data_IF_792748237777
#
_entry.id   IF_792748237777
#
_cell.length_a   1.000
_cell.length_b   1.000
_cell.length_c   1.000
_cell.angle_alpha   90.00
_cell.angle_beta   90.00
_cell.angle_gamma   90.00
#
_symmetry.space_group_name_H-M   'P 1'
#
loop_
_entity.id
_entity.type
_entity.pdbx_description
1 polymer ?
#
# COMPACT_ATOMS: atom_id res chain seq x y z
N UNK A 1 0.21 -13.46 -20.18
CA UNK A 1 0.33 -15.06 -19.33
C UNK A 1 1.81 -15.22 -18.61
N UNK A 2 2.08 -13.80 -17.44
CA UNK A 2 3.41 -14.21 -16.70
C UNK A 2 3.34 -15.78 -16.04
N UNK A 3 4.22 -16.52 -16.03
CA UNK A 3 4.25 -17.78 -15.40
C UNK A 3 4.87 -17.60 -14.22
N UNK A 4 4.53 -17.67 -12.96
CA UNK A 4 5.09 -17.65 -11.87
C UNK A 4 6.71 -18.42 -11.98
N UNK A 5 8.03 -17.60 -11.55
CA UNK A 5 8.98 -18.14 -11.74
C UNK A 5 9.08 -19.53 -10.84
N UNK A 6 9.63 -20.50 -11.26
CA UNK A 6 10.50 -21.81 -10.30
C UNK A 6 10.29 -21.31 -8.69
N UNK A 7 11.72 -20.30 -8.97
CA UNK A 7 12.48 -19.58 -7.65
C UNK A 7 11.51 -19.12 -6.47
N UNK A 8 10.53 -18.79 -7.01
CA UNK A 8 8.81 -18.21 -6.09
C UNK A 8 8.58 -19.02 -5.46
N UNK A 9 7.76 -20.29 -6.28
CA UNK A 9 7.43 -21.37 -6.44
C UNK A 9 8.17 -21.99 -4.74
N UNK A 10 9.29 -22.51 -5.28
CA UNK A 10 10.68 -23.24 -4.57
C UNK A 10 10.53 -22.24 -2.96
N UNK A 11 10.65 -21.50 -2.92
CA UNK A 11 10.58 -20.44 -1.99
C UNK A 11 9.24 -20.61 -0.97
N UNK A 12 8.18 -20.54 -1.67
CA UNK A 12 6.79 -20.57 -0.90
C UNK A 12 7.28 -22.08 -0.10
N UNK A 13 7.46 -23.19 -0.61
CA UNK A 13 7.28 -24.60 -0.18
C UNK A 13 8.44 -24.35 0.78
N UNK A 14 9.33 -23.98 0.82
CA UNK A 14 10.50 -23.96 1.90
C UNK A 14 9.49 -23.52 3.15
N UNK A 15 8.98 -22.20 2.91
CA UNK A 15 8.34 -21.67 4.26
C UNK A 15 7.00 -22.40 4.60
N UNK A 16 6.47 -23.33 4.17
CA UNK A 16 5.32 -23.75 4.24
C UNK A 16 5.57 -25.21 4.59
N UNK A 17 6.97 -25.59 4.41
CA UNK A 17 7.25 -26.94 5.55
C UNK A 17 8.40 -26.31 6.40
N UNK A 18 8.61 -24.99 6.45
CA UNK A 18 9.23 -25.17 7.52
C UNK A 18 10.86 -25.52 7.70
N UNK A 19 11.18 -25.20 5.93
CA UNK A 19 12.59 -25.83 5.78
C UNK A 19 13.30 -25.18 5.60
N UNK A 20 14.71 -24.91 5.88
CA UNK A 20 16.12 -24.35 5.58
C UNK A 20 16.47 -24.46 4.17
N UNK A 21 17.14 -23.84 3.51
CA UNK A 21 17.89 -24.32 2.10
C UNK A 21 18.82 -25.19 2.58
N UNK A 22 19.23 -25.59 3.60
CA UNK A 22 19.88 -26.00 3.86
C UNK A 22 20.18 -27.36 4.29
N UNK A 23 18.77 -27.71 4.83
CA UNK A 23 17.47 -29.03 4.72
C UNK A 23 17.66 -29.21 3.73
N UNK A 24 16.94 -28.72 3.00
CA UNK A 24 16.59 -29.52 1.07
C UNK A 24 17.79 -29.72 0.46
N UNK A 25 18.98 -28.72 1.04
CA UNK A 25 20.27 -29.06 0.25
C UNK A 25 20.82 -30.69 0.70
N UNK A 26 20.59 -31.13 1.83
CA UNK A 26 20.89 -32.02 2.51
C UNK A 26 20.16 -33.06 2.00
N UNK A 27 19.17 -32.92 2.09
CA UNK A 27 17.52 -33.98 1.56
C UNK A 27 18.15 -34.34 0.00
N UNK A 28 18.21 -33.48 -0.93
CA UNK A 28 18.76 -34.17 -2.52
C UNK A 28 20.56 -34.48 -2.52
N UNK A 29 21.01 -34.20 -1.31
CA UNK A 29 22.40 -34.79 -1.64
C UNK A 29 23.20 -33.63 -2.50
N UNK A 30 22.97 -32.35 -2.71
CA UNK A 30 23.62 -31.02 -3.32
C UNK A 30 24.08 -30.33 -2.42
N UNK A 31 24.90 -29.17 -3.12
CA UNK A 31 25.86 -28.15 -2.42
C UNK A 31 24.19 -27.06 -2.00
N UNK A 32 24.72 -26.74 -0.45
CA UNK A 32 23.76 -25.39 -0.18
C UNK A 32 23.93 -24.20 -0.74
N UNK A 33 24.94 -23.78 -1.66
CA UNK A 33 24.96 -22.65 -2.64
C UNK A 33 23.74 -22.66 -3.98
N UNK A 34 23.71 -24.39 -4.04
CA UNK A 34 23.76 -24.84 -5.50
C UNK A 34 21.34 -24.28 -5.26
N UNK A 35 21.33 -24.80 -4.36
CA UNK A 35 20.10 -24.77 -3.73
C UNK A 35 19.47 -22.77 -3.34
N UNK A 36 20.30 -22.18 -2.80
CA UNK A 36 20.72 -20.96 -2.49
C UNK A 36 20.27 -20.65 -3.89
N UNK A 37 20.87 -20.76 -4.93
CA UNK A 37 21.05 -20.07 -6.68
C UNK A 37 19.76 -20.50 -7.08
N UNK A 38 19.02 -21.56 -6.68
CA UNK A 38 17.68 -21.87 -7.15
C UNK A 38 16.56 -20.91 -6.64
N UNK A 39 16.58 -20.84 -5.19
CA UNK A 39 15.93 -20.28 -4.66
C UNK A 39 16.01 -18.35 -5.05
N UNK A 40 17.12 -18.07 -4.91
CA UNK A 40 17.01 -16.46 -5.81
C UNK A 40 17.08 -16.39 -7.14
N UNK A 41 16.47 -17.75 -8.17
CA UNK A 41 16.23 -17.98 -9.25
C UNK A 41 17.64 -17.03 -10.18
N UNK A 42 18.94 -17.51 -9.72
CA UNK A 42 19.84 -16.87 -10.58
C UNK A 42 20.48 -18.08 -11.33
N UNK A 43 19.71 -19.58 -11.27
CA UNK A 43 20.40 -21.04 -11.99
C UNK A 43 18.89 -21.59 -12.09
N UNK A 44 18.42 -22.15 -12.73
CA UNK A 44 17.13 -23.37 -13.30
C UNK A 44 17.36 -24.71 -13.01
N UNK A 45 17.07 -25.29 -11.63
CA UNK A 45 17.36 -26.79 -12.16
C UNK A 45 17.01 -27.62 -13.25
N UNK A 46 17.85 -28.49 -13.50
CA UNK A 46 18.50 -29.60 -13.90
C UNK A 46 16.94 -30.33 -14.07
N UNK A 47 17.03 -30.62 -15.39
CA UNK A 47 15.41 -32.05 -15.58
C UNK A 47 15.49 -32.76 -14.04
N UNK A 48 16.52 -33.78 -13.76
CA UNK A 48 17.56 -34.53 -12.50
C UNK A 48 17.20 -34.13 -11.14
N UNK A 49 17.33 -33.01 -10.90
CA UNK A 49 17.29 -32.07 -9.61
C UNK A 49 15.80 -31.27 -9.40
N UNK A 50 15.35 -31.37 -10.65
CA UNK A 50 13.68 -30.97 -10.74
C UNK A 50 13.13 -32.38 -10.30
N UNK A 51 13.30 -33.54 -11.04
CA UNK A 51 13.00 -34.86 -10.91
C UNK A 51 12.79 -34.98 -8.74
N UNK A 52 14.51 -34.74 -8.62
CA UNK A 52 14.40 -34.69 -7.33
C UNK A 52 13.61 -34.23 -6.31
N UNK A 53 13.48 -33.26 -6.20
CA UNK A 53 13.21 -32.26 -5.65
C UNK A 53 11.15 -32.17 -5.50
N UNK A 54 10.43 -32.62 -6.56
CA UNK A 54 9.22 -33.07 -7.21
C UNK A 54 9.28 -34.63 -6.13
N UNK A 55 9.99 -35.29 -6.35
CA UNK A 55 9.87 -36.71 -5.70
C UNK A 55 9.86 -36.08 -3.76
N UNK A 56 10.72 -35.01 -3.68
CA UNK A 56 11.39 -35.25 -1.81
C UNK A 56 9.63 -34.35 -1.85
N UNK A 57 8.82 -33.71 -2.40
CA UNK A 57 8.10 -33.10 -2.07
C UNK A 57 6.78 -34.04 -2.01
N UNK A 58 6.70 -34.75 -2.92
CA UNK A 58 5.37 -36.02 -2.93
C UNK A 58 5.44 -36.80 -1.95
N UNK A 59 6.39 -37.02 -1.40
CA UNK A 59 6.35 -37.24 -0.11
C UNK A 59 5.76 -36.80 1.21
N UNK A 60 5.88 -35.29 0.99
CA UNK A 60 4.94 -34.82 1.90
C UNK A 60 3.87 -34.46 1.67
N UNK A 61 3.32 -34.19 0.61
CA UNK A 61 2.40 -33.28 -0.65
C UNK A 61 1.89 -34.33 -1.24
N UNK A 62 0.80 -35.74 -1.22
CA UNK A 62 0.14 -36.44 -1.93
C UNK A 62 -0.57 -35.99 -2.57
N UNK A 63 -0.15 -36.80 -4.26
CA UNK A 63 -0.24 -36.27 -5.59
C UNK A 63 0.13 -35.00 -6.18
N UNK A 64 1.60 -34.61 -5.20
CA UNK A 64 2.40 -33.75 -5.83
C UNK A 64 2.71 -34.45 -7.51
N UNK A 65 3.01 -33.39 -8.30
CA UNK A 65 3.30 -33.46 -9.60
C UNK A 65 4.75 -32.81 -10.72
N UNK A 66 5.26 -33.59 -11.46
CA UNK A 66 6.30 -32.33 -12.20
C UNK A 66 5.37 -31.33 -12.81
N UNK A 67 3.89 -31.73 -13.44
CA UNK A 67 2.97 -30.73 -14.07
C UNK A 67 2.94 -29.38 -13.03
N UNK A 68 3.26 -30.01 -11.79
CA UNK A 68 2.21 -28.52 -10.93
C UNK A 68 3.29 -27.42 -10.15
N UNK A 69 4.49 -27.44 -10.83
CA UNK A 69 5.43 -26.70 -11.51
C UNK A 69 5.30 -25.49 -12.78
N UNK A 70 3.94 -26.03 -13.47
CA UNK A 70 3.71 -25.14 -14.23
C UNK A 70 2.26 -24.21 -13.80
N UNK A 71 1.86 -24.72 -12.89
CA UNK A 71 0.24 -23.27 -12.13
C UNK A 71 0.92 -22.60 -12.20
N UNK A 72 -0.06 -21.03 -11.99
CA UNK A 72 0.38 -20.25 -11.71
C UNK A 72 0.96 -20.22 -9.89
N UNK A 73 1.47 -19.10 -9.51
CA UNK A 73 1.79 -18.89 -7.85
C UNK A 73 0.84 -19.13 -7.02
N UNK A 74 -0.60 -18.24 -7.33
CA UNK A 74 -1.97 -19.06 -6.86
C UNK A 74 -2.97 -20.15 -6.23
N UNK A 75 -2.64 -21.03 -7.31
CA UNK A 75 -2.52 -22.08 -7.79
C UNK A 75 -1.98 -23.40 -7.04
N UNK A 76 -0.39 -22.85 -7.25
CA UNK A 76 0.32 -23.76 -6.86
C UNK A 76 0.22 -23.23 -5.15
N UNK A 77 0.12 -22.49 -4.31
CA UNK A 77 0.36 -22.76 -2.76
C UNK A 77 -1.17 -23.10 -2.40
N UNK A 78 -2.19 -22.92 -3.32
CA UNK A 78 -3.81 -23.63 -2.81
C UNK A 78 -3.22 -25.15 -2.43
N UNK A 79 -2.33 -25.38 -3.46
CA UNK A 79 -2.02 -27.22 -3.21
C UNK A 79 -1.50 -27.36 -1.99
N UNK A 80 -0.78 -26.40 -0.82
CA UNK A 80 -0.22 -26.79 -0.12
C UNK A 80 -1.09 -25.90 1.49
N UNK A 81 -2.25 -25.95 0.93
CA UNK A 81 -3.07 -24.78 1.91
C UNK A 81 -2.58 -23.61 2.59
N UNK A 82 -1.92 -23.15 1.71
CA UNK A 82 -0.88 -21.71 1.94
C UNK A 82 -1.47 -20.66 0.97
N UNK A 83 -1.83 -19.44 1.71
CA UNK A 83 -2.08 -18.12 0.77
C UNK A 83 -0.91 -18.29 0.34
N UNK A 84 -1.01 -17.77 -0.86
CA UNK A 84 0.50 -16.85 -1.86
C UNK A 84 1.01 -16.09 -1.10
N UNK A 85 2.24 -15.71 -0.85
CA UNK A 85 3.34 -14.59 -0.83
C UNK A 85 2.85 -13.66 -1.99
N UNK A 86 1.43 -12.72 -1.80
CA UNK A 86 1.49 -11.73 -2.92
C UNK A 86 2.86 -11.04 -3.31
N UNK A 87 3.13 -11.97 -4.14
CA UNK A 87 4.42 -11.35 -4.90
C UNK A 87 3.84 -10.02 -5.59
N UNK A 88 4.77 -8.70 -5.36
CA UNK A 88 4.21 -6.85 -5.30
C UNK A 88 3.78 -7.40 -7.06
N UNK A 89 2.59 -7.64 -7.00
CA UNK A 89 1.84 -7.65 -8.32
C UNK A 89 2.22 -6.42 -9.06
N UNK A 90 2.82 -6.40 -10.20
CA UNK A 90 2.77 -4.72 -11.22
C UNK A 90 1.08 -4.60 -10.70
N UNK A 91 0.63 -3.28 -10.16
CA UNK A 91 -0.95 -3.12 -10.44
C UNK A 91 -1.45 -2.72 -11.77
N UNK A 92 -2.19 -3.72 -11.96
CA UNK A 92 -2.22 -3.65 -13.53
C UNK A 92 -3.47 -2.83 -14.23
N UNK A 93 -3.04 -2.31 -15.31
CA UNK A 93 -4.77 -1.13 -15.90
C UNK A 93 -5.80 -1.60 -15.66
N UNK A 94 -6.44 -3.06 -15.52
CA UNK A 94 -7.77 -3.80 -15.51
C UNK A 94 -7.84 -3.91 -13.59
N UNK A 95 -6.95 -3.31 -12.92
CA UNK A 95 -7.08 -3.71 -11.51
C UNK A 95 -7.81 -2.59 -10.85
N UNK A 96 -8.70 -1.46 -11.83
CA UNK A 96 -9.61 -0.61 -11.42
C UNK A 96 -10.28 -1.17 -10.57
N UNK A 97 -11.17 -0.25 -9.65
CA UNK A 97 -12.20 -0.02 -9.24
C UNK A 97 -13.68 0.20 -9.94
N UNK A 98 -14.74 -0.84 -10.49
CA UNK A 98 -15.24 -0.58 -11.66
C UNK A 98 -16.12 0.45 -11.39
N UNK A 99 -15.93 1.51 -12.08
CA UNK A 99 -17.05 3.18 -11.69
C UNK A 99 -17.14 3.45 -12.77
N UNK A 100 -18.48 3.89 -12.84
CA UNK A 100 -19.27 3.99 -14.25
C UNK A 100 -18.85 5.37 -14.59
N UNK A 101 -17.82 6.23 -13.66
CA UNK A 101 -17.46 7.43 -14.13
C UNK A 101 -15.75 7.52 -14.21
N UNK A 102 -15.08 6.10 -14.67
CA UNK A 102 -13.91 6.30 -14.58
C UNK A 102 -13.43 6.71 -15.79
N UNK A 103 -14.14 7.20 -17.22
CA UNK A 103 -13.06 8.29 -18.15
C UNK A 103 -13.52 9.75 -17.23
N UNK A 104 -14.18 10.00 -16.44
CA UNK A 104 -14.11 11.57 -16.12
C UNK A 104 -13.09 11.84 -15.12
N UNK A 105 -12.94 10.50 -14.22
CA UNK A 105 -12.05 10.57 -13.81
C UNK A 105 -10.55 10.47 -14.38
N UNK A 106 -10.34 9.81 -14.97
CA UNK A 106 -9.14 9.84 -15.87
C UNK A 106 -8.40 11.43 -16.79
N UNK A 107 -9.73 11.73 -17.05
CA UNK A 107 -9.93 13.40 -17.76
C UNK A 107 -9.28 14.38 -16.58
N UNK A 108 -9.77 14.46 -14.76
CA UNK A 108 -9.35 15.04 -14.27
C UNK A 108 -7.87 14.80 -13.83
N UNK A 109 -7.49 13.64 -14.16
CA UNK A 109 -6.16 13.03 -13.65
C UNK A 109 -5.37 14.11 -14.70
N UNK A 110 -5.24 13.48 -15.79
CA UNK A 110 -4.47 14.13 -17.10
C UNK A 110 -4.30 15.67 -16.66
N UNK A 111 -5.29 16.77 -16.43
CA UNK A 111 -5.15 18.12 -16.06
C UNK A 111 -4.61 18.23 -14.65
N UNK A 112 -4.69 17.13 -13.96
CA UNK A 112 -3.86 17.62 -12.22
C UNK A 112 -2.26 16.74 -11.78
N UNK A 113 -2.08 15.97 -12.74
CA UNK A 113 -1.34 14.95 -12.51
C UNK A 113 0.07 15.73 -11.48
N UNK A 114 0.33 16.50 -12.88
CA UNK A 114 1.88 17.18 -12.45
C UNK A 114 2.02 17.62 -11.18
N UNK A 115 0.59 18.17 -10.60
CA UNK A 115 0.43 19.00 -9.24
C UNK A 115 0.37 18.03 -8.21
N UNK A 116 -0.32 16.93 -8.49
CA UNK A 116 -0.86 15.88 -7.63
C UNK A 116 0.64 14.80 -7.04
N UNK A 117 1.30 14.77 -8.42
CA UNK A 117 2.69 13.57 -8.15
C UNK A 117 3.56 14.59 -6.89
N UNK A 118 4.06 13.22 -5.79
CA UNK A 118 4.43 13.95 -4.30
C UNK A 118 5.26 12.59 -3.53
N UNK A 119 6.13 12.75 -3.07
CA UNK A 119 5.87 12.15 -1.56
C UNK A 119 4.99 13.04 -0.68
N UNK A 120 4.56 12.00 -0.02
CA UNK A 120 3.56 12.91 0.86
C UNK A 120 4.14 12.01 2.48
N UNK A 121 3.34 12.67 3.65
CA UNK A 121 3.43 12.01 5.64
C UNK A 121 1.94 12.94 5.57
N UNK A 122 1.66 11.35 5.87
CA UNK A 122 -0.20 11.33 6.52
C UNK A 122 -0.41 11.93 7.72
N UNK A 123 -1.17 12.52 8.62
CA UNK A 123 -1.42 12.91 10.14
C UNK A 123 -2.87 12.04 10.78
N UNK A 124 -2.45 11.14 11.72
CA UNK A 124 -4.54 10.95 12.01
C UNK A 124 -4.14 10.52 13.68
N UNK A 125 -5.12 10.54 14.08
CA UNK A 125 -4.96 9.69 15.41
C UNK A 125 -4.53 8.22 15.76
N UNK A 126 -3.37 7.96 16.65
CA UNK A 126 -3.48 6.38 16.77
C UNK A 126 -4.75 5.92 17.73
N UNK A 127 -5.39 4.78 16.91
CA UNK A 127 -6.26 4.56 17.66
C UNK A 127 -5.51 2.71 18.58
N UNK A 128 -4.87 2.43 18.38
CA UNK A 128 -3.77 1.69 19.43
C UNK A 128 -3.38 2.85 20.65
N UNK A 129 -3.23 3.93 20.50
CA UNK A 129 -2.43 4.76 21.45
C UNK A 129 -3.24 6.03 21.83
N UNK A 130 -4.45 6.46 22.32
CA UNK A 130 -5.28 7.30 22.59
C UNK A 130 -3.99 8.77 23.11
N UNK A 131 -4.22 9.87 22.50
CA UNK A 131 -4.02 10.90 22.87
C UNK A 131 -2.71 11.22 21.87
N UNK A 132 -2.34 10.02 21.04
CA UNK A 132 -0.98 10.16 20.04
C UNK A 132 -1.21 10.24 18.51
N UNK A 133 -0.34 10.57 17.70
CA UNK A 133 -0.87 10.68 15.94
C UNK A 133 0.04 9.59 15.45
N UNK A 134 -0.47 8.77 14.32
CA UNK A 134 0.17 8.13 13.45
C UNK A 134 0.99 9.19 12.26
N UNK A 135 2.01 8.71 11.76
CA UNK A 135 2.58 9.25 10.72
C UNK A 135 2.62 7.92 9.71
N UNK A 136 1.53 7.86 8.27
CA UNK A 136 2.06 7.12 7.22
C UNK A 136 2.47 7.89 6.47
N UNK A 137 3.62 7.04 5.42
CA UNK A 137 4.47 7.75 4.96
C UNK A 137 3.97 7.70 2.80
N UNK A 138 3.87 8.06 2.19
CA UNK A 138 3.47 7.55 1.21
C UNK A 138 3.76 8.23 0.08
N UNK A 139 3.73 8.33 -1.13
CA UNK A 139 3.75 8.46 -2.61
C UNK A 139 2.51 8.51 -3.29
N UNK A 140 2.47 9.04 -4.00
CA UNK A 140 1.32 9.41 -5.18
C UNK A 140 2.32 9.67 -6.48
N UNK A 141 1.86 8.79 -7.37
CA UNK A 141 2.50 8.53 -8.80
C UNK A 141 1.51 8.31 -9.86
N UNK A 142 1.82 8.99 -11.11
CA UNK A 142 0.66 9.15 -12.20
C UNK A 142 1.44 7.58 -12.72
N UNK A 143 0.01 6.50 -13.00
CA UNK A 143 0.17 5.71 -13.66
C UNK A 143 -0.27 5.39 -14.87
N UNK A 144 0.58 4.49 -16.05
CA UNK A 144 0.51 4.21 -17.04
C UNK A 144 -0.93 4.10 -18.04
N UNK A 145 -1.83 3.90 -16.99
CA UNK A 145 -3.24 3.76 -17.54
C UNK A 145 -4.00 5.13 -17.47
N UNK A 146 -3.21 6.13 -16.42
CA UNK A 146 -3.68 7.57 -16.37
C UNK A 146 -4.72 7.57 -15.15
N UNK A 147 -4.58 6.88 -14.10
CA UNK A 147 -4.76 7.23 -12.92
C UNK A 147 -3.78 7.67 -12.07
N UNK A 148 -3.78 8.32 -10.55
CA UNK A 148 -2.80 8.12 -9.70
C UNK A 148 -2.87 6.92 -9.21
N UNK A 149 -1.88 6.42 -9.09
CA UNK A 149 -1.48 5.21 -8.49
C UNK A 149 -1.09 5.88 -6.77
N UNK A 150 -1.63 5.62 -5.66
CA UNK A 150 -0.98 5.86 -4.14
C UNK A 150 -0.65 4.57 -3.59
N UNK A 151 0.73 4.57 -2.79
CA UNK A 151 1.59 3.57 -2.23
C UNK A 151 1.47 4.46 -0.47
N UNK A 152 1.23 4.30 0.45
CA UNK A 152 1.01 4.58 1.85
C UNK A 152 1.35 3.64 3.00
N UNK A 153 1.80 3.62 3.99
CA UNK A 153 2.08 2.79 4.96
C UNK A 153 2.79 3.05 6.14
N UNK A 154 2.87 2.38 6.99
CA UNK A 154 3.65 2.18 8.68
C UNK A 154 4.17 0.63 8.31
N UNK A 155 5.76 0.69 8.44
CA UNK A 155 6.44 -0.10 8.52
C UNK A 155 6.20 -1.18 7.74
N UNK A 156 5.50 -2.38 8.31
CA UNK A 156 5.29 -3.45 7.07
C UNK A 156 3.56 -3.13 6.80
N UNK A 157 3.50 -2.76 6.98
CA UNK A 157 1.72 -2.53 6.71
C UNK A 157 1.34 -1.60 5.61
N UNK A 158 1.52 -1.86 4.48
CA UNK A 158 1.49 -1.61 3.25
C UNK A 158 0.19 -1.29 2.36
N UNK A 159 -0.61 0.03 2.10
CA UNK A 159 -1.52 0.66 1.84
C UNK A 159 -1.28 0.58 -0.17
N UNK A 160 -1.78 0.00 -1.28
CA UNK A 160 -1.36 0.43 -2.34
C UNK A 160 -2.78 0.39 -3.00
N UNK A 161 -3.24 1.40 -4.02
CA UNK A 161 -4.61 1.85 -4.52
C UNK A 161 -4.70 3.29 -5.51
N UNK A 162 -5.77 3.51 -5.61
CA UNK A 162 -5.89 4.68 -6.80
C UNK A 162 -6.70 5.96 -5.87
N UNK A 163 -5.51 7.07 -6.03
CA UNK A 163 -5.84 8.51 -5.57
C UNK A 163 -7.09 9.07 -7.15
N UNK A 164 -7.93 9.47 -6.90
CA UNK A 164 -9.35 9.47 -8.02
C UNK A 164 -9.72 11.05 -7.29
N UNK A 165 -9.30 12.10 -8.46
CA UNK A 165 -9.82 13.49 -8.37
C UNK A 165 -11.45 13.65 -8.99
N UNK A 166 -12.54 13.80 -7.92
CA UNK A 166 -13.83 13.30 -8.31
C UNK A 166 -14.22 14.92 -7.89
N UNK A 167 -15.12 16.09 -9.14
CA UNK A 167 -16.14 16.97 -8.31
C UNK A 167 -15.31 17.64 -7.06
N UNK A 168 -13.55 17.84 -7.36
CA UNK A 168 -12.90 18.81 -6.39
C UNK A 168 -12.90 18.36 -4.94
N UNK A 169 -12.74 16.47 -4.59
CA UNK A 169 -11.90 16.29 -4.02
C UNK A 169 -11.53 15.49 -4.20
N UNK A 170 -10.36 14.15 -3.45
CA UNK A 170 -9.23 13.09 -4.03
C UNK A 170 -10.23 11.93 -2.74
N UNK A 171 -10.77 11.30 -3.52
CA UNK A 171 -10.96 9.67 -3.46
C UNK A 171 -9.71 8.68 -3.69
N UNK A 172 -9.42 8.25 -2.33
CA UNK A 172 -8.68 7.20 -1.96
C UNK A 172 -9.21 5.96 -1.48
N UNK A 173 -9.05 4.93 -2.50
CA UNK A 173 -9.34 3.19 -2.33
C UNK A 173 -7.91 2.79 -2.51
N UNK A 174 -7.51 2.28 -1.11
CA UNK A 174 -6.23 1.62 -1.04
C UNK A 174 -6.36 0.16 -0.38
N UNK A 175 -5.40 -1.05 -0.54
CA UNK A 175 -5.69 -2.06 0.03
C UNK A 175 -4.15 -2.42 0.64
N UNK A 176 -4.28 -2.99 1.76
CA UNK A 176 -2.94 -4.29 2.32
C UNK A 176 -3.53 -5.44 2.02
N UNK A 177 -2.62 -6.20 0.90
CA UNK A 177 -3.18 -6.96 0.46
C UNK A 177 -2.74 -8.28 1.06
N UNK A 178 -1.75 -7.87 2.19
CA UNK A 178 -0.77 -8.84 3.21
C UNK A 178 -1.68 -9.04 4.13
N UNK A 179 -2.05 -8.71 4.38
CA UNK A 179 -3.11 -8.25 5.83
C UNK A 179 -4.68 -8.71 5.30
N UNK A 180 -5.07 -8.47 4.63
CA UNK A 180 -6.75 -8.47 3.46
C UNK A 180 -7.13 -7.04 3.66
N UNK A 181 -6.80 -5.91 4.64
CA UNK A 181 -7.22 -4.88 5.14
C UNK A 181 -7.93 -3.44 4.00
N UNK A 182 -8.55 -2.70 3.84
CA UNK A 182 -9.14 -1.74 2.97
C UNK A 182 -9.54 -0.61 3.75
N UNK A 183 -8.31 0.37 3.25
CA UNK A 183 -8.80 2.06 3.46
C UNK A 183 -9.45 2.63 2.60
N UNK A 184 -10.60 3.44 2.88
CA UNK A 184 -10.97 4.39 2.26
C UNK A 184 -11.03 5.82 2.85
N UNK A 185 -10.09 7.05 1.79
CA UNK A 185 -10.08 8.61 2.37
C UNK A 185 -10.62 9.44 1.33
N UNK A 186 -11.16 9.89 1.93
CA UNK A 186 -11.92 11.39 1.08
C UNK A 186 -11.07 12.55 1.77
N UNK A 187 -9.97 13.11 0.91
CA UNK A 187 -9.41 14.84 0.83
C UNK A 187 -10.54 15.37 0.60
N UNK A 188 -10.41 16.85 1.39
CA UNK A 188 -11.05 18.27 0.91
C UNK A 188 -9.62 17.81 -0.46
N UNK A 189 -10.59 18.75 -1.73
CA UNK A 189 -9.70 19.05 -2.89
C UNK A 189 -9.63 20.65 -1.73
N UNK A 190 -7.91 21.10 -2.18
CA UNK A 190 -7.53 22.42 -2.51
C UNK A 190 -7.77 23.05 -3.49
N UNK A 191 -8.24 24.45 -3.76
CA UNK A 191 -8.01 24.97 -5.19
C UNK A 191 -6.58 24.88 -5.78
N UNK A 192 -6.86 24.87 -7.57
CA UNK A 192 -6.00 25.34 -8.26
C UNK A 192 -4.72 25.07 -7.40
N UNK A 193 -3.35 24.36 -8.11
CA UNK A 193 -1.96 24.37 -8.13
C UNK A 193 -1.57 23.11 -6.97
N UNK A 194 -0.12 23.05 -6.80
CA UNK A 194 0.19 22.46 -6.18
C UNK A 194 0.06 22.21 -4.48
N UNK A 195 -0.69 21.05 -4.24
CA UNK A 195 -1.21 21.16 -2.64
C UNK A 195 -0.16 21.04 -1.56
N UNK A 196 0.22 21.92 -0.65
CA UNK A 196 1.31 21.73 0.56
C UNK A 196 0.98 21.06 1.36
N UNK A 197 -0.66 20.69 1.94
CA UNK A 197 -1.59 20.50 3.04
C UNK A 197 -2.79 20.06 2.43
N UNK A 198 -3.20 18.74 2.57
CA UNK A 198 -4.39 18.35 2.43
C UNK A 198 -5.42 17.89 3.56
N UNK A 199 -6.64 17.91 4.07
CA UNK A 199 -7.52 17.59 5.06
C UNK A 199 -8.46 16.48 4.33
N UNK A 200 -9.27 15.50 5.31
CA UNK A 200 -9.80 14.37 4.62
C UNK A 200 -10.12 13.64 6.10
N UNK A 201 -11.13 12.35 5.60
CA UNK A 201 -11.61 11.48 6.70
C UNK A 201 -11.35 10.38 5.95
N UNK A 202 -10.20 9.48 7.12
CA UNK A 202 -10.05 8.03 6.56
C UNK A 202 -11.15 7.26 7.33
N UNK A 203 -10.95 6.21 6.58
CA UNK A 203 -12.47 4.71 7.07
C UNK A 203 -11.34 3.51 6.78
N UNK A 204 -11.70 2.95 8.26
CA UNK A 204 -10.78 1.32 7.94
C UNK A 204 -11.38 0.26 8.84
N UNK A 205 -10.56 -0.70 8.54
CA UNK A 205 -10.62 -1.84 9.45
C UNK A 205 -10.00 -1.38 10.77
N UNK A 206 -10.16 -1.30 12.22
CA UNK A 206 -9.81 -1.55 13.42
C UNK A 206 -8.61 -2.58 13.61
N UNK A 207 -7.52 -2.15 13.90
CA UNK A 207 -6.57 -3.27 14.42
C UNK A 207 -6.60 -4.03 15.51
N UNK A 208 -7.38 -3.41 16.54
CA UNK A 208 -7.86 -4.00 17.60
C UNK A 208 -8.54 -5.39 17.91
N UNK A 209 -8.08 -6.13 18.96
CA UNK A 209 -8.52 -7.39 19.66
C UNK A 209 -10.23 -7.89 18.87
N UNK A 210 -10.71 -7.39 18.63
CA UNK A 210 -12.35 -7.34 18.23
C UNK A 210 -12.27 -6.53 16.60
N UNK A 211 -13.14 -6.74 15.56
CA UNK A 211 -13.37 -6.49 14.37
C UNK A 211 -13.53 -5.28 14.76
N UNK A 212 -13.53 -4.02 14.22
CA UNK A 212 -14.12 -3.08 14.62
C UNK A 212 -13.86 -2.33 13.12
N UNK A 213 -14.76 -1.08 12.57
CA UNK A 213 -14.82 0.28 11.73
C UNK A 213 -14.24 1.72 12.51
N UNK A 214 -13.60 2.28 12.26
CA UNK A 214 -12.91 3.64 12.84
C UNK A 214 -12.94 4.45 11.72
N UNK A 215 -13.46 6.04 11.91
CA UNK A 215 -13.41 7.02 10.88
C UNK A 215 -12.85 7.68 11.95
N UNK A 216 -11.72 8.80 11.13
CA UNK A 216 -11.19 9.45 11.78
C UNK A 216 -10.65 10.69 10.52
N UNK A 217 -10.50 11.81 11.12
CA UNK A 217 -9.54 12.79 10.39
C UNK A 217 -8.15 12.24 9.93
N UNK A 218 -7.52 12.95 9.04
CA UNK A 218 -6.52 12.98 8.49
C UNK A 218 -6.14 14.08 7.87
N UNK A 219 -4.94 14.49 7.97
CA UNK A 219 -4.16 15.82 6.93
C UNK A 219 -3.30 14.70 6.34
N UNK A 220 -2.61 15.00 5.09
CA UNK A 220 -2.17 14.61 4.32
C UNK A 220 -0.83 16.04 3.93
N UNK A 221 0.46 15.08 4.17
CA UNK A 221 1.50 17.16 3.93
C UNK A 221 2.02 16.33 2.30
N UNK A 222 1.98 16.91 1.78
CA UNK A 222 3.60 17.40 1.18
C UNK A 222 5.04 17.06 1.53
N UNK A 223 5.59 16.17 1.45
CA UNK A 223 7.13 16.53 2.11
C UNK A 223 8.14 16.16 0.96
N UNK A 224 8.01 16.19 -0.22
CA UNK A 224 8.64 16.05 -1.33
C UNK A 224 7.83 15.85 -2.86
N UNK A 225 8.69 15.96 -3.96
CA UNK A 225 8.20 15.97 -5.08
C UNK A 225 9.41 14.59 -5.59
N UNK A 226 8.52 14.31 -6.75
CA UNK A 226 9.18 13.11 -7.53
C UNK A 226 10.27 13.54 -8.53
N UNK A 227 11.44 13.04 -8.36
CA UNK A 227 12.57 13.07 -9.07
C UNK A 227 12.23 12.98 -10.76
N UNK A 228 11.04 11.61 -11.39
CA UNK A 228 11.03 11.24 -12.21
C UNK A 228 11.58 9.94 -12.90
N UNK A 229 12.47 9.64 -11.78
CA UNK A 229 13.11 8.38 -11.93
C UNK A 229 12.48 7.55 -11.24
N UNK A 230 11.84 6.41 -11.35
CA UNK A 230 10.87 5.18 -10.68
C UNK A 230 12.08 4.59 -9.95
N UNK A 231 13.11 4.06 -10.34
CA UNK A 231 13.53 3.47 -9.46
C UNK A 231 14.19 4.19 -8.13
N UNK A 232 14.66 5.54 -8.35
CA UNK A 232 15.12 6.30 -6.98
C UNK A 232 14.23 6.88 -6.55
N UNK A 233 12.86 7.44 -6.52
CA UNK A 233 12.01 7.29 -5.80
C UNK A 233 11.10 6.17 -5.18
N UNK A 234 10.84 4.87 -5.73
CA UNK A 234 10.53 4.02 -5.42
C UNK A 234 11.86 3.70 -3.95
N UNK A 235 13.12 3.77 -4.46
CA UNK A 235 14.16 3.85 -3.14
C UNK A 235 13.88 4.84 -1.69
N UNK A 236 13.62 6.06 -2.25
CA UNK A 236 13.57 6.87 -1.20
C UNK A 236 12.04 6.83 -0.55
N UNK A 237 10.91 6.04 -0.93
CA UNK A 237 9.70 5.48 -0.37
C UNK A 237 10.21 4.37 0.80
N UNK A 238 10.89 3.82 0.38
CA UNK A 238 11.09 2.24 1.15
C UNK A 238 12.20 2.73 2.44
N UNK A 239 12.78 4.03 1.87
CA UNK A 239 13.58 4.39 3.33
C UNK A 239 12.79 5.29 4.18
N UNK A 240 11.51 6.12 3.23
CA UNK A 240 10.86 7.02 4.66
C UNK A 240 10.00 6.12 5.39
N UNK A 241 9.84 4.90 5.26
CA UNK A 241 9.03 3.64 5.55
C UNK A 241 9.79 3.40 6.84
N UNK A 242 11.08 3.70 6.93
CA UNK A 242 11.81 2.89 7.79
C UNK A 242 11.78 3.99 9.39
N UNK A 243 11.16 4.82 9.36
CA UNK A 243 10.85 6.18 10.28
C UNK A 243 9.93 5.91 10.97
N UNK A 244 10.17 6.49 12.39
CA UNK A 244 8.95 5.99 13.56
C UNK A 244 7.33 5.82 13.38
N UNK A 245 6.55 5.22 12.70
CA UNK A 245 5.21 5.31 12.81
C UNK A 245 4.54 6.63 13.73
N UNK A 246 5.13 6.61 14.64
CA UNK A 246 4.29 7.51 15.95
C UNK A 246 5.12 8.39 15.77
N UNK A 247 4.37 9.48 15.81
CA UNK A 247 4.64 11.12 15.96
C UNK A 247 5.28 11.36 17.56
N UNK A 248 6.79 11.66 17.31
CA UNK A 248 7.31 12.34 17.99
C UNK A 248 6.43 13.49 19.32
N UNK A 249 6.81 13.09 20.26
CA UNK A 249 5.84 14.30 21.23
C UNK A 249 5.57 15.35 21.16
N UNK A 250 4.90 16.28 21.00
CA UNK A 250 5.00 17.83 20.96
C UNK A 250 5.33 17.84 19.19
N UNK A 251 5.79 16.85 18.04
CA UNK A 251 5.96 17.53 17.01
C UNK A 251 4.90 17.51 16.19
N UNK A 252 3.77 17.52 16.41
CA UNK A 252 1.82 17.61 15.82
C UNK A 252 1.81 19.14 16.18
N UNK A 253 1.90 20.23 15.26
CA UNK A 253 1.48 21.56 15.66
C UNK A 253 -0.29 21.70 15.86
N UNK A 254 0.18 22.39 17.42
CA UNK A 254 -1.56 22.75 17.94
C UNK A 254 -2.03 22.69 17.31
N UNK A 255 -2.24 23.01 16.04
CA UNK A 255 -3.61 23.36 15.15
C UNK A 255 -3.75 22.39 14.21
N UNK A 256 -3.20 21.32 13.92
CA UNK A 256 -3.36 20.21 13.46
C UNK A 256 -4.09 19.69 14.75
N UNK A 257 -3.37 19.05 15.40
CA UNK A 257 -3.94 18.42 17.15
C UNK A 257 -5.30 18.59 17.15
N UNK A 258 -5.57 20.34 17.51
CA UNK A 258 -6.90 20.72 16.97
C UNK A 258 -7.94 20.65 16.40
N UNK A 259 -7.58 20.44 15.09
CA UNK A 259 -8.29 20.15 13.68
C UNK A 259 -8.25 18.23 13.48
N UNK A 260 -7.88 17.35 14.53
CA UNK A 260 -7.78 16.11 14.31
C UNK A 260 -8.29 15.45 15.79
N UNK A 261 -8.19 16.27 16.97
CA UNK A 261 -9.03 15.51 17.67
C UNK A 261 -10.51 16.46 18.00
N UNK A 262 -11.12 17.04 17.11
CA UNK A 262 -12.77 17.62 17.34
C UNK A 262 -13.28 16.86 18.11
N UNK A 263 -14.23 17.87 18.94
CA UNK A 263 -15.32 16.84 19.52
C UNK A 263 -16.70 16.87 18.52
N UNK A 264 -17.61 15.94 18.14
CA UNK A 264 -18.60 16.05 17.64
C UNK A 264 -19.85 15.12 17.80
N UNK A 265 -21.02 15.02 17.54
CA UNK A 265 -22.13 14.39 18.09
C UNK A 265 -23.08 14.84 19.30
N UNK A 266 -23.65 14.30 19.78
CA UNK A 266 -25.07 15.21 20.30
C UNK A 266 -24.96 16.35 21.59
N UNK A 267 -24.03 15.88 22.33
CA UNK A 267 -23.56 16.86 23.02
C UNK A 267 -22.84 18.38 22.33
N UNK A 268 -22.18 17.87 21.56
CA UNK A 268 -21.15 19.15 20.84
C UNK A 268 -22.54 19.88 20.26
N UNK A 269 -23.36 19.04 19.34
CA UNK A 269 -24.30 19.41 18.89
C UNK A 269 -25.18 20.27 19.49
N UNK A 270 -25.28 20.22 20.80
CA UNK A 270 -26.40 21.05 21.51
C UNK A 270 -25.75 22.23 22.21
N UNK A 271 -24.55 21.81 22.53
CA UNK A 271 -23.55 23.37 22.26
C UNK A 271 -23.25 24.04 21.48
N UNK A 272 -23.92 24.10 20.19
CA UNK A 272 -23.68 24.44 18.63
C UNK A 272 -22.74 24.19 17.78
N UNK A 273 -22.00 23.20 18.17
CA UNK A 273 -20.98 22.64 17.08
C UNK A 273 -21.70 21.62 16.29
N UNK A 274 -20.90 20.58 15.66
CA UNK A 274 -21.26 19.38 14.31
C UNK A 274 -21.57 18.56 14.95
N UNK A 275 -22.68 17.71 14.69
CA UNK A 275 -23.57 16.45 14.48
C UNK A 275 -22.83 15.41 14.50
N UNK A 276 -22.06 15.64 13.01
CA UNK A 276 -21.22 14.67 12.39
C UNK A 276 -19.55 15.28 12.39
N UNK A 277 -19.20 14.01 12.02
CA UNK A 277 -17.81 14.14 11.62
C UNK A 277 -17.26 14.54 10.40
N UNK A 278 -17.58 16.10 10.21
CA UNK A 278 -17.64 17.26 8.96
C UNK A 278 -15.85 17.62 8.98
N UNK A 279 -15.95 18.12 7.35
CA UNK A 279 -14.32 18.99 7.08
C UNK A 279 -14.70 19.81 6.25
N UNK A 280 -15.63 21.13 6.95
CA UNK A 280 -16.16 22.09 5.78
C UNK A 280 -15.05 23.05 5.91
N UNK A 281 -14.79 23.74 4.21
CA UNK A 281 -14.18 24.61 4.15
C UNK A 281 -13.44 25.67 4.59
N UNK A 282 -14.45 26.24 5.20
CA UNK A 282 -14.08 26.97 6.16
C UNK A 282 -13.25 26.68 7.69
N UNK A 283 -13.19 25.42 7.76
CA UNK A 283 -12.44 24.75 8.84
C UNK A 283 -11.18 24.27 8.34
N UNK A 284 -10.90 23.76 7.02
CA UNK A 284 -10.37 23.32 6.46
C UNK A 284 -8.39 24.02 6.57
N UNK A 285 -7.52 22.65 6.92
CA UNK A 285 -6.21 23.43 6.58
C UNK A 285 -5.44 23.88 5.21
N UNK A 286 -5.98 22.75 4.27
CA UNK A 286 -5.83 22.52 2.81
C UNK A 286 -5.22 24.02 2.61
N UNK A 287 -3.86 23.98 1.79
CA UNK A 287 -3.04 24.46 1.36
C UNK A 287 -2.36 24.32 0.20
N UNK A 288 -2.58 25.04 -0.78
CA UNK A 288 -1.62 25.42 -2.56
C UNK A 288 -0.63 26.48 -2.03
N UNK A 289 0.53 25.73 -3.26
CA UNK A 289 1.21 27.10 -3.86
C UNK A 289 0.82 26.79 -5.53
N UNK A 290 0.45 27.90 -5.74
CA UNK A 290 0.44 28.58 -6.96
C UNK A 290 1.66 28.62 -7.94
N UNK A 291 1.83 27.75 -8.63
CA UNK A 291 2.73 27.98 -9.58
C UNK A 291 3.01 29.19 -10.17
N UNK A 292 4.04 29.72 -10.16
CA UNK A 292 4.28 30.83 -10.90
C UNK A 292 4.24 30.64 -12.34
N UNK A 293 3.42 31.29 -13.04
CA UNK A 293 3.39 31.11 -14.62
C UNK A 293 4.55 31.87 -14.63
N UNK A 294 5.87 30.83 -15.57
CA UNK A 294 7.24 31.43 -15.84
C UNK A 294 6.48 32.55 -16.79
N UNK A 295 7.11 33.63 -16.24
CA UNK A 295 6.85 34.91 -17.51
C UNK A 295 7.89 34.48 -18.30
N UNK A 296 7.74 34.46 -19.87
CA UNK A 296 7.93 34.76 -21.40
C UNK A 296 8.95 33.60 -21.24
#
# INVERSE_FOLDING_TARGET
MSGSSFSAKLGLVLKVFNMSRAHLASALAVDKSLVGRWVAGSVTPSTHNLANITRYLADRQPGFTMLDWDRDIEDFAALFGAIAPVLERPFDVADGVPLAIMPQIRSATTGRARDLECFFRTTRPAEAAPGRFLHDQGMVRLNANGLLEVIMGVRETVYRGWLMPVRGQLFCVATDAANGALVFVIFSSVPSGRPQRIDGITLGSSSGSLPGIAAAPIILDRVGDLSGDVVADDRRYREMLTNDPLAPEGSVPPEVVAHLSRDFGPSHLAAGGDWLLQIPLHRSLGRSVMAMAEAI
#
